data_IF_607349710077
#
_entry.id   IF_607349710077
#
_cell.length_a   1.000
_cell.length_b   1.000
_cell.length_c   1.000
_cell.angle_alpha   90.00
_cell.angle_beta   90.00
_cell.angle_gamma   90.00
#
_symmetry.space_group_name_H-M   'P 1'
#
loop_
_entity.id
_entity.type
_entity.pdbx_description
1 polymer ?
#
# COMPACT_ATOMS: atom_id res chain seq x y z
N UNK A 1 19.15 -20.71 -16.83
CA UNK A 1 18.28 -20.04 -18.04
C UNK A 1 17.89 -18.53 -18.33
N UNK A 2 18.29 -17.73 -19.59
CA UNK A 2 18.35 -16.35 -19.49
C UNK A 2 17.20 -15.43 -19.17
N UNK A 3 16.25 -15.53 -18.61
CA UNK A 3 14.96 -14.25 -18.82
C UNK A 3 15.15 -13.50 -19.90
N UNK A 4 14.75 -13.92 -20.91
CA UNK A 4 14.62 -13.20 -22.52
C UNK A 4 13.59 -12.15 -22.33
N UNK A 5 12.81 -11.55 -21.49
CA UNK A 5 12.14 -10.87 -21.69
C UNK A 5 11.79 -9.93 -20.49
N UNK A 6 11.05 -8.83 -20.39
CA UNK A 6 10.87 -8.18 -19.45
C UNK A 6 9.61 -8.66 -18.56
N UNK A 7 10.26 -8.96 -17.25
CA UNK A 7 8.42 -9.42 -16.29
C UNK A 7 7.85 -8.85 -15.97
N UNK A 8 6.67 -8.89 -16.42
CA UNK A 8 5.45 -8.37 -16.00
C UNK A 8 4.73 -8.21 -14.74
N UNK A 9 4.50 -7.53 -14.10
CA UNK A 9 4.14 -7.57 -12.22
C UNK A 9 2.98 -6.50 -12.01
N UNK A 10 2.12 -7.81 -12.48
CA UNK A 10 0.74 -6.87 -11.94
C UNK A 10 0.45 -6.53 -10.56
N UNK A 11 -0.11 -4.96 -10.01
CA UNK A 11 0.08 -4.45 -8.87
C UNK A 11 -1.59 -3.65 -9.01
N UNK A 12 -2.19 -4.05 -7.54
CA UNK A 12 -3.46 -3.74 -7.61
C UNK A 12 -3.43 -2.56 -5.83
N UNK A 13 -3.61 -1.34 -6.26
CA UNK A 13 -3.37 -0.47 -5.02
C UNK A 13 -4.36 -0.16 -5.11
N UNK A 14 -4.31 0.17 -2.89
CA UNK A 14 -5.47 0.33 -2.36
C UNK A 14 -5.15 1.73 -1.51
N UNK A 15 -5.77 2.86 -1.52
CA UNK A 15 -5.36 3.93 -1.17
C UNK A 15 -6.76 4.61 -0.13
N UNK A 16 -6.21 4.35 0.93
CA UNK A 16 -7.15 4.62 2.47
C UNK A 16 -6.92 6.32 2.12
N UNK A 17 -8.56 6.89 2.47
CA UNK A 17 -8.81 8.12 2.85
C UNK A 17 -9.52 8.36 4.18
N UNK A 18 -9.56 9.36 4.64
CA UNK A 18 -10.18 9.42 5.84
C UNK A 18 -11.80 9.43 5.88
N UNK A 19 -12.32 8.97 6.60
CA UNK A 19 -13.77 8.62 6.77
C UNK A 19 -14.78 9.61 5.72
N UNK A 20 -14.34 10.69 6.21
CA UNK A 20 -14.94 11.71 5.03
C UNK A 20 -14.85 12.19 3.96
N UNK A 21 -14.01 11.03 3.11
CA UNK A 21 -13.63 11.18 1.91
C UNK A 21 -12.17 12.21 1.48
N UNK A 22 -11.85 12.83 2.49
CA UNK A 22 -10.90 13.88 1.96
C UNK A 22 -9.11 13.16 2.29
N UNK A 23 -8.47 13.84 1.63
CA UNK A 23 -6.79 13.10 1.69
C UNK A 23 -6.50 11.92 1.33
N UNK A 24 -5.58 11.49 1.54
CA UNK A 24 -5.32 9.80 0.80
C UNK A 24 -4.53 10.58 -0.70
N UNK A 25 -4.12 9.43 -1.61
CA UNK A 25 -3.42 10.00 -2.72
C UNK A 25 -3.99 10.49 -3.87
N UNK A 26 -3.49 11.02 -5.06
CA UNK A 26 -4.74 11.37 -6.09
C UNK A 26 -4.12 10.48 -7.15
N UNK A 27 -4.90 10.18 -7.93
CA UNK A 27 -4.71 9.21 -9.13
C UNK A 27 -3.27 9.29 -10.16
N UNK A 28 -3.16 11.00 -10.00
CA UNK A 28 -2.07 11.14 -10.77
C UNK A 28 -0.88 11.67 -10.68
N UNK A 29 -0.85 11.46 -8.55
CA UNK A 29 0.12 11.01 -8.25
C UNK A 29 0.80 9.47 -8.63
N UNK A 30 -0.29 8.43 -8.31
CA UNK A 30 -0.54 6.87 -8.34
C UNK A 30 0.12 7.06 -10.00
N UNK A 31 0.09 7.61 -10.83
CA UNK A 31 0.21 7.52 -12.71
C UNK A 31 1.78 7.35 -12.55
N UNK A 32 2.25 8.68 -11.44
CA UNK A 32 3.79 9.18 -11.51
C UNK A 32 4.38 8.31 -10.79
N UNK A 33 4.01 7.49 -10.28
CA UNK A 33 4.74 6.37 -8.98
C UNK A 33 5.08 5.25 -9.95
N UNK A 34 3.86 4.97 -10.72
CA UNK A 34 4.47 3.82 -11.17
C UNK A 34 5.61 4.48 -12.67
N UNK A 35 5.38 5.23 -13.19
CA UNK A 35 6.38 5.71 -14.30
C UNK A 35 7.52 5.27 -13.19
N UNK A 36 8.18 6.55 -12.18
CA UNK A 36 8.79 6.13 -11.45
C UNK A 36 9.07 4.91 -11.36
N UNK A 37 8.56 3.74 -10.60
CA UNK A 37 8.66 2.31 -10.37
C UNK A 37 9.59 1.87 -11.26
N UNK A 38 8.88 1.81 -12.75
CA UNK A 38 8.97 0.73 -13.76
C UNK A 38 10.51 1.55 -14.58
N UNK A 39 11.18 3.21 -14.34
CA UNK A 39 12.40 4.05 -14.24
C UNK A 39 13.55 2.77 -13.64
N UNK A 40 12.98 2.66 -12.08
CA UNK A 40 14.21 2.63 -11.41
C UNK A 40 14.24 1.21 -11.61
N UNK A 41 13.34 0.04 -11.95
CA UNK A 41 13.13 -1.48 -12.37
C UNK A 41 14.37 -1.45 -13.65
N UNK A 42 13.69 -0.59 -14.73
CA UNK A 42 14.16 -0.56 -16.01
C UNK A 42 15.06 -1.99 -16.21
N UNK A 43 16.58 -1.81 -15.40
CA UNK A 43 17.95 -2.35 -15.67
C UNK A 43 18.13 -4.02 -15.31
N UNK A 44 16.49 -4.48 -14.29
CA UNK A 44 16.08 -5.74 -13.38
C UNK A 44 14.88 -6.39 -14.74
N UNK A 45 14.72 -5.29 -15.67
CA UNK A 45 13.73 -6.24 -16.65
C UNK A 45 12.76 -6.47 -15.98
N UNK A 46 11.94 -5.53 -15.38
CA UNK A 46 10.96 -5.70 -14.64
C UNK A 46 10.00 -4.45 -14.75
N UNK A 47 8.69 -4.75 -15.11
CA UNK A 47 7.51 -3.74 -15.85
C UNK A 47 6.36 -3.97 -14.71
N UNK A 48 5.87 -3.15 -14.27
CA UNK A 48 4.70 -2.89 -13.09
C UNK A 48 3.21 -2.20 -14.02
N UNK A 49 2.66 -2.78 -13.58
CA UNK A 49 1.06 -2.34 -14.13
C UNK A 49 0.20 -2.63 -13.61
N UNK A 50 -1.14 -1.97 -13.47
CA UNK A 50 -2.51 -1.90 -12.57
C UNK A 50 -2.84 -2.92 -13.05
N UNK A 51 -3.49 -3.97 -12.17
CA UNK A 51 -4.45 -4.88 -12.33
C UNK A 51 -6.13 -4.55 -12.11
N UNK A 52 -6.31 -3.72 -12.83
CA UNK A 52 -7.69 -2.59 -12.46
C UNK A 52 -7.34 -1.27 -11.70
N UNK A 53 -8.36 -0.56 -11.58
CA UNK A 53 -8.55 0.61 -11.34
C UNK A 53 -8.15 0.67 -9.74
N UNK A 54 -7.31 1.84 -9.47
CA UNK A 54 -7.14 2.16 -7.54
C UNK A 54 -8.40 2.24 -7.09
N UNK A 55 -8.16 0.73 -5.94
CA UNK A 55 -9.45 1.35 -4.96
C UNK A 55 -8.70 2.16 -3.89
N UNK A 56 -9.99 2.97 -3.87
CA UNK A 56 -10.36 3.57 -2.65
C UNK A 56 -11.03 3.86 -1.66
N UNK A 57 -10.65 3.42 -0.12
CA UNK A 57 -11.03 3.75 0.57
C UNK A 57 -11.34 4.09 2.11
N UNK A 58 -12.63 4.76 2.33
CA UNK A 58 -12.66 5.42 3.21
C UNK A 58 -12.76 5.05 4.56
N UNK A 59 -11.91 5.20 5.35
CA UNK A 59 -10.96 4.35 6.92
C UNK A 59 -9.98 4.95 7.26
N UNK A 60 -10.43 5.98 8.24
CA UNK A 60 -9.56 6.88 9.22
C UNK A 60 -8.63 5.72 10.00
N UNK A 61 -9.15 4.65 10.73
CA UNK A 61 -8.54 4.11 10.88
C UNK A 61 -7.09 3.26 10.86
N UNK A 62 -7.45 2.67 8.92
CA UNK A 62 -6.10 2.83 8.35
C UNK A 62 -5.92 3.83 7.92
N UNK A 63 -6.28 4.62 7.65
CA UNK A 63 -5.51 6.11 6.71
C UNK A 63 -4.72 6.42 7.89
N UNK A 64 -4.67 6.54 9.32
CA UNK A 64 -3.59 7.08 10.45
C UNK A 64 -2.92 6.22 10.95
N UNK A 65 -2.93 5.23 10.20
CA UNK A 65 -2.18 3.51 10.74
C UNK A 65 -0.60 4.52 10.82
N UNK A 66 -0.05 4.29 12.08
CA UNK A 66 1.19 4.07 12.46
C UNK A 66 1.58 2.77 13.16
N UNK A 67 2.19 2.23 12.00
CA UNK A 67 3.11 0.75 12.43
C UNK A 67 4.64 1.43 13.47
N UNK A 68 4.95 2.68 13.95
CA UNK A 68 5.72 2.85 14.94
C UNK A 68 5.13 3.56 15.95
N UNK A 69 3.79 3.54 16.04
CA UNK A 69 3.09 4.01 17.46
C UNK A 69 3.20 2.67 18.50
N UNK A 70 3.83 3.30 20.18
CA UNK A 70 3.81 2.25 20.90
C UNK A 70 2.69 1.61 21.05
N UNK A 71 3.00 0.29 20.70
CA UNK A 71 1.99 -0.96 20.98
C UNK A 71 1.83 -0.96 22.51
N UNK A 72 0.91 0.14 22.56
CA UNK A 72 -0.15 0.17 24.36
C UNK A 72 -0.52 -0.63 24.52
N UNK A 73 -1.09 -1.93 23.85
CA UNK A 73 -1.01 -3.25 24.83
C UNK A 73 -0.43 -3.61 25.92
N UNK A 74 -1.11 -3.59 26.93
CA UNK A 74 -0.20 -4.25 27.85
C UNK A 74 -0.17 -5.64 28.58
N UNK A 75 -1.68 -6.26 27.89
CA UNK A 75 -1.97 -7.97 27.88
C UNK A 75 -2.47 -7.57 29.17
N UNK A 76 -2.89 -6.62 30.24
CA UNK A 76 -3.75 -6.45 31.28
C UNK A 76 -5.20 -7.21 31.26
N UNK A 77 -5.18 -6.68 29.85
CA UNK A 77 -7.32 -7.59 29.96
C UNK A 77 -6.98 -9.16 30.08
N UNK A 78 -6.17 -9.64 29.03
CA UNK A 78 -5.44 -11.29 29.66
C UNK A 78 -5.31 -11.71 31.19
N UNK A 79 -4.75 -11.33 31.30
CA UNK A 79 -3.91 -11.50 32.85
C UNK A 79 -4.93 -11.89 34.03
N UNK A 80 -6.35 -10.60 33.76
CA UNK A 80 -7.65 -10.26 34.58
C UNK A 80 -8.40 -11.50 34.08
N UNK A 81 -8.70 -12.01 32.46
CA UNK A 81 -9.56 -13.42 32.60
C UNK A 81 -8.65 -14.43 32.71
N UNK A 82 -7.53 -14.90 33.25
CA UNK A 82 -7.25 -15.94 33.67
C UNK A 82 -7.37 -15.95 35.18
N UNK A 83 -8.24 -15.09 36.32
CA UNK A 83 -7.76 -14.67 37.75
C UNK A 83 -9.27 -15.15 37.84
#
# INVERSE_FOLDING_TARGET
ERNNGTTCVPIQIWAFRQSDGTGGISQDALIRGLAYLNYNYLQAGIEFYYCGDPVYANDSDLYNFDGTAPDNDTESQLVSASG
#
